data_IF_960123382749
#
_entry.id   IF_960123382749
#
_cell.length_a   1.000
_cell.length_b   1.000
_cell.length_c   1.000
_cell.angle_alpha   90.00
_cell.angle_beta   90.00
_cell.angle_gamma   90.00
#
_symmetry.space_group_name_H-M   'P 1'
#
loop_
_entity.id
_entity.type
_entity.pdbx_description
1 polymer ?
#
# COMPACT_ATOMS: atom_id res chain seq x y z
N UNK A 1 -1.66 43.97 -57.94
CA UNK A 1 -1.00 43.27 -57.80
C UNK A 1 0.30 43.06 -56.84
N UNK A 2 0.57 42.32 -56.30
CA UNK A 2 1.64 41.53 -55.21
C UNK A 2 1.41 40.61 -54.16
N UNK A 3 1.76 39.46 -54.53
CA UNK A 3 1.65 38.48 -53.89
C UNK A 3 1.80 38.65 -52.11
N UNK A 4 1.32 37.22 -51.35
CA UNK A 4 2.12 36.43 -50.44
C UNK A 4 1.00 36.90 -49.01
N UNK A 5 1.38 35.33 -48.00
CA UNK A 5 1.35 34.61 -48.11
C UNK A 5 1.26 33.95 -46.04
N UNK A 6 0.49 32.83 -46.15
CA UNK A 6 0.05 32.49 -44.65
C UNK A 6 1.31 32.62 -43.77
N UNK A 7 0.92 32.83 -42.18
CA UNK A 7 1.76 31.94 -41.35
C UNK A 7 0.31 31.80 -39.93
N UNK A 8 -0.01 30.77 -40.44
CA UNK A 8 -0.47 30.32 -38.77
C UNK A 8 0.67 30.04 -37.84
N UNK A 9 1.14 30.30 -36.97
CA UNK A 9 1.27 30.06 -35.87
C UNK A 9 0.86 29.42 -34.42
N UNK A 10 1.19 27.74 -35.14
CA UNK A 10 0.75 26.80 -33.43
C UNK A 10 1.93 27.11 -32.98
N UNK A 11 1.82 27.70 -31.26
CA UNK A 11 2.42 28.12 -30.34
C UNK A 11 2.28 26.62 -30.07
N UNK A 12 3.57 25.52 -30.22
CA UNK A 12 3.82 24.34 -29.69
C UNK A 12 4.60 24.69 -27.98
N UNK A 13 3.82 24.68 -27.30
CA UNK A 13 4.09 24.91 -26.04
C UNK A 13 5.02 23.56 -25.84
N UNK A 14 6.47 23.25 -25.86
CA UNK A 14 6.96 22.10 -24.99
C UNK A 14 7.22 22.39 -23.97
N UNK A 15 6.07 21.46 -23.27
CA UNK A 15 6.57 21.25 -21.76
C UNK A 15 8.00 20.79 -21.66
N UNK A 16 8.83 21.19 -21.10
CA UNK A 16 9.68 20.98 -20.04
C UNK A 16 9.12 20.06 -19.03
N UNK A 17 9.16 18.18 -19.57
CA UNK A 17 9.31 18.00 -18.42
C UNK A 17 10.86 17.83 -17.59
N UNK A 18 10.72 19.06 -16.62
CA UNK A 18 12.32 18.80 -16.12
C UNK A 18 11.74 17.77 -15.23
N UNK A 19 12.73 16.74 -15.49
CA UNK A 19 13.24 15.87 -14.28
C UNK A 19 14.49 16.39 -13.88
N UNK A 20 14.30 16.29 -12.70
CA UNK A 20 15.41 16.80 -11.36
C UNK A 20 16.30 15.82 -11.24
N UNK A 21 16.57 15.39 -11.83
CA UNK A 21 17.55 14.46 -11.04
C UNK A 21 18.55 15.19 -10.04
N UNK A 22 18.27 14.78 -8.88
CA UNK A 22 19.05 15.18 -7.39
C UNK A 22 19.93 14.54 -7.31
N UNK A 23 21.34 14.33 -7.55
CA UNK A 23 22.21 13.68 -7.27
C UNK A 23 22.85 13.82 -5.58
N UNK A 24 22.12 13.18 -4.87
CA UNK A 24 22.83 13.37 -3.05
C UNK A 24 23.95 12.61 -3.17
N UNK A 25 25.14 13.31 -3.63
CA UNK A 25 26.72 12.73 -2.80
C UNK A 25 26.55 12.66 -1.31
N UNK A 26 26.01 11.75 -0.57
CA UNK A 26 25.83 11.69 0.69
C UNK A 26 27.42 9.97 1.05
N UNK A 27 27.56 10.48 2.41
CA UNK A 27 29.12 9.43 2.71
C UNK A 27 27.95 8.20 2.67
N UNK A 28 26.97 7.57 2.43
CA UNK A 28 26.25 6.64 2.48
C UNK A 28 26.11 5.83 1.57
N UNK A 29 26.10 6.41 0.04
CA UNK A 29 25.50 6.46 -1.16
C UNK A 29 24.12 6.13 -1.24
N UNK A 30 23.28 6.91 -0.25
CA UNK A 30 21.88 6.99 -0.84
C UNK A 30 21.35 7.57 -2.40
N UNK A 31 19.90 7.45 -2.64
CA UNK A 31 19.60 7.86 -3.84
C UNK A 31 18.66 8.73 -3.72
N UNK A 32 18.49 9.92 -4.52
CA UNK A 32 17.17 10.67 -4.46
C UNK A 32 16.58 11.01 -6.06
N UNK A 33 15.56 10.62 -6.44
CA UNK A 33 14.93 10.91 -7.73
C UNK A 33 13.54 11.56 -7.51
N UNK A 34 13.24 12.86 -7.98
CA UNK A 34 12.21 13.67 -8.55
C UNK A 34 12.06 13.92 -9.28
N UNK A 35 10.63 14.12 -9.88
CA UNK A 35 10.24 15.01 -10.78
C UNK A 35 8.59 14.36 -11.76
N UNK A 36 8.30 14.72 -12.48
CA UNK A 36 7.32 14.42 -13.13
C UNK A 36 7.38 12.77 -13.33
N UNK A 37 8.52 12.05 -13.69
CA UNK A 37 8.87 10.75 -13.86
C UNK A 37 9.81 10.77 -13.07
N UNK A 38 9.46 9.61 -11.94
CA UNK A 38 10.99 9.39 -10.74
C UNK A 38 11.07 7.85 -10.93
N UNK A 39 11.97 7.41 -12.11
CA UNK A 39 11.85 5.88 -12.51
C UNK A 39 13.25 5.32 -12.96
N UNK A 40 13.57 4.59 -12.03
CA UNK A 40 15.29 3.98 -12.24
C UNK A 40 15.16 2.58 -11.53
N UNK A 41 16.05 1.54 -12.21
CA UNK A 41 16.01 0.31 -11.23
C UNK A 41 18.06 0.67 -10.92
N UNK A 42 17.72 0.59 -9.39
CA UNK A 42 18.57 0.92 -8.03
C UNK A 42 19.43 -0.23 -7.61
N UNK A 43 20.67 -0.10 -7.26
CA UNK A 43 21.21 -0.66 -5.69
C UNK A 43 21.83 0.08 -5.03
N UNK A 44 21.36 -0.09 -4.18
CA UNK A 44 21.61 1.80 -2.85
C UNK A 44 21.87 0.46 -2.03
N UNK A 45 22.81 0.95 -1.68
CA UNK A 45 23.75 0.33 -0.12
C UNK A 45 22.72 1.20 0.79
N UNK A 46 22.53 2.76 0.90
CA UNK A 46 22.18 3.15 1.80
C UNK A 46 20.37 3.48 1.63
N UNK A 47 20.08 4.39 2.15
CA UNK A 47 18.73 4.96 1.77
C UNK A 47 18.00 5.30 0.71
N UNK A 48 16.79 5.34 -0.15
CA UNK A 48 16.61 5.72 -0.89
C UNK A 48 15.10 6.21 -1.39
N UNK A 49 14.76 7.72 -1.68
CA UNK A 49 13.53 8.44 -1.88
C UNK A 49 13.22 8.79 -3.43
N UNK A 50 12.03 8.19 -3.67
CA UNK A 50 11.63 8.46 -4.85
C UNK A 50 9.92 9.54 -5.36
N UNK A 51 10.06 10.56 -5.35
CA UNK A 51 9.06 11.36 -5.28
C UNK A 51 8.58 11.93 -6.70
N UNK A 52 7.30 11.78 -7.43
CA UNK A 52 7.05 12.28 -8.47
C UNK A 52 5.52 11.81 -9.04
N UNK A 53 5.10 12.38 -10.29
CA UNK A 53 3.69 11.79 -11.14
C UNK A 53 3.95 10.26 -10.69
N UNK A 54 4.91 10.18 -11.80
CA UNK A 54 4.91 8.71 -11.67
C UNK A 54 6.62 8.64 -11.00
N UNK A 55 5.89 7.23 -10.26
CA UNK A 55 7.12 6.52 -9.90
C UNK A 55 6.98 4.70 -9.99
N UNK A 56 8.54 4.69 -10.22
CA UNK A 56 9.23 3.00 -11.21
C UNK A 56 10.00 2.83 -10.14
N UNK A 57 10.65 2.27 -8.76
CA UNK A 57 11.74 1.86 -8.35
C UNK A 57 11.69 -0.07 -8.54
N UNK A 58 12.98 -0.24 -8.94
CA UNK A 58 13.28 -1.68 -8.92
C UNK A 58 14.95 -1.98 -8.54
N UNK A 59 14.81 -3.06 -8.59
CA UNK A 59 16.42 -3.35 -7.52
C UNK A 59 16.25 -3.73 -5.62
N UNK A 60 17.06 -2.88 -5.25
CA UNK A 60 17.62 -3.49 -4.38
C UNK A 60 18.01 -1.77 -3.29
N UNK A 61 17.19 -1.28 -1.97
CA UNK A 61 17.79 -0.35 -0.87
C UNK A 61 18.28 -1.26 -0.09
N UNK A 62 19.60 -1.28 0.51
CA UNK A 62 20.03 -1.45 1.79
C UNK A 62 19.75 -1.36 3.16
N UNK A 63 19.03 0.08 3.08
CA UNK A 63 18.34 0.83 3.97
C UNK A 63 16.98 1.13 4.18
N UNK A 64 16.48 2.21 3.96
CA UNK A 64 15.08 3.06 4.00
C UNK A 64 14.79 3.38 2.48
N UNK A 65 13.32 3.04 1.95
CA UNK A 65 13.15 3.32 0.86
C UNK A 65 11.52 3.98 0.93
N UNK A 66 11.96 4.97 0.57
CA UNK A 66 10.29 6.36 0.61
C UNK A 66 10.19 6.32 -1.00
N UNK A 67 8.70 6.11 -1.25
CA UNK A 67 8.01 6.34 -2.26
C UNK A 67 6.57 6.80 -2.60
N UNK A 68 6.65 8.13 -3.00
CA UNK A 68 5.37 9.10 -2.78
C UNK A 68 5.05 9.26 -4.68
N UNK A 69 3.73 9.03 -5.11
CA UNK A 69 3.66 9.67 -6.39
C UNK A 69 1.91 9.00 -6.52
N UNK A 70 1.29 10.30 -7.84
CA UNK A 70 0.06 9.52 -8.11
C UNK A 70 -0.20 8.28 -8.58
N UNK A 71 0.93 7.62 -9.47
CA UNK A 71 1.10 6.28 -9.60
C UNK A 71 2.45 5.90 -9.24
N UNK A 72 2.70 4.89 -7.89
CA UNK A 72 3.65 4.24 -7.40
C UNK A 72 3.58 2.97 -7.79
N UNK A 73 4.66 2.05 -8.69
CA UNK A 73 4.82 0.66 -9.14
C UNK A 73 6.26 0.06 -8.33
N UNK A 74 6.35 -0.57 -7.96
CA UNK A 74 7.97 -0.67 -7.08
C UNK A 74 7.82 -2.70 -6.88
N UNK A 75 9.20 -2.34 -7.24
CA UNK A 75 9.84 -4.68 -6.98
C UNK A 75 11.19 -4.51 -6.35
N UNK A 76 10.70 -4.52 -5.35
CA UNK A 76 12.15 -4.01 -4.62
C UNK A 76 12.45 -4.98 -3.44
N UNK A 77 13.94 -5.28 -3.17
CA UNK A 77 14.12 -5.19 -1.87
C UNK A 77 14.79 -4.68 -0.96
N UNK A 78 13.98 -4.44 0.31
CA UNK A 78 14.31 -3.40 1.04
C UNK A 78 14.83 -3.68 2.05
N UNK A 79 16.17 -3.15 2.80
CA UNK A 79 16.87 -3.93 3.99
C UNK A 79 16.38 -3.17 5.13
N UNK A 80 15.55 -2.36 5.49
CA UNK A 80 14.63 -1.48 6.50
C UNK A 80 13.65 -1.70 6.11
N UNK A 81 12.92 -0.42 6.44
CA UNK A 81 11.50 -0.06 6.16
C UNK A 81 10.89 0.67 5.26
N UNK A 82 10.10 0.31 4.79
CA UNK A 82 9.37 0.79 3.37
C UNK A 82 8.00 2.04 3.61
N UNK A 83 8.09 2.93 3.00
CA UNK A 83 6.90 4.12 3.22
C UNK A 83 6.65 4.41 1.75
N UNK A 84 5.37 4.25 1.71
CA UNK A 84 4.61 3.92 0.19
C UNK A 84 3.74 4.89 -0.09
N UNK A 85 3.27 6.00 -0.64
CA UNK A 85 2.38 6.73 -0.71
C UNK A 85 1.51 7.08 -1.80
N UNK A 86 0.37 7.13 -2.33
CA UNK A 86 0.10 7.57 -3.77
C UNK A 86 -1.58 7.41 -4.27
N UNK A 87 -1.94 7.66 -5.26
CA UNK A 87 -3.27 7.63 -5.82
C UNK A 87 -3.43 6.03 -6.01
N UNK A 88 -2.01 5.02 -6.42
CA UNK A 88 -2.30 4.23 -6.69
C UNK A 88 -0.96 3.74 -6.51
N UNK A 89 -0.59 2.75 -5.52
CA UNK A 89 0.73 1.89 -5.04
C UNK A 89 0.19 0.47 -5.23
N UNK A 90 1.62 -0.18 -6.08
CA UNK A 90 1.72 -1.68 -6.39
C UNK A 90 3.10 -1.80 -6.09
N UNK A 91 3.06 -2.27 -4.92
CA UNK A 91 4.57 -3.35 -4.37
C UNK A 91 4.89 -4.47 -4.29
N UNK A 92 5.78 -4.83 -4.65
CA UNK A 92 6.20 -6.46 -4.84
C UNK A 92 7.46 -6.37 -4.37
N UNK A 93 8.31 -7.54 -3.53
CA UNK A 93 8.94 -8.26 -3.24
C UNK A 93 9.15 -7.87 -1.29
N UNK A 94 10.47 -7.90 -0.90
CA UNK A 94 10.66 -8.03 0.48
C UNK A 94 10.99 -6.68 1.26
N UNK A 95 10.42 -6.97 2.36
CA UNK A 95 10.80 -5.52 3.48
C UNK A 95 11.90 -6.23 4.77
N UNK A 96 12.84 -5.88 4.88
CA UNK A 96 13.27 -6.36 6.41
C UNK A 96 12.90 -5.47 8.17
N UNK A 97 12.47 -4.43 7.30
CA UNK A 97 11.82 -3.96 8.57
C UNK A 97 10.29 -3.84 8.58
N UNK A 98 9.83 -2.46 8.95
CA UNK A 98 8.46 -2.34 9.07
C UNK A 98 7.83 -1.61 7.70
N UNK A 99 6.68 -1.64 7.38
CA UNK A 99 6.23 -1.43 6.35
C UNK A 99 4.81 -0.51 6.36
N UNK A 100 5.11 0.78 6.18
CA UNK A 100 3.76 1.53 6.00
C UNK A 100 3.60 2.42 4.42
N UNK A 101 2.16 1.70 4.23
CA UNK A 101 1.67 1.77 3.08
C UNK A 101 0.08 3.19 3.39
N UNK A 102 0.22 4.56 2.39
CA UNK A 102 -0.77 4.86 1.89
C UNK A 102 -1.69 5.33 0.59
N UNK A 103 -2.65 4.60 0.60
CA UNK A 103 -3.39 4.72 -0.99
C UNK A 103 -4.80 5.15 -0.89
N UNK A 104 -5.03 5.39 -2.43
CA UNK A 104 -6.12 5.25 -3.31
C UNK A 104 -6.34 4.05 -3.34
N UNK A 105 -5.71 3.19 -4.01
CA UNK A 105 -6.01 1.67 -4.03
C UNK A 105 -3.98 1.09 -3.99
N UNK A 106 -3.90 0.16 -3.24
CA UNK A 106 -2.99 -0.42 -2.49
C UNK A 106 -2.92 -2.20 -3.33
N UNK A 107 -2.02 -2.46 -3.72
CA UNK A 107 -1.96 -3.77 -4.39
C UNK A 107 -0.22 -4.39 -3.90
N UNK A 108 -0.69 -4.71 -2.82
CA UNK A 108 0.40 -5.69 -2.24
C UNK A 108 0.81 -7.06 -2.53
N UNK A 109 2.50 -7.48 -2.31
CA UNK A 109 2.80 -8.90 -2.79
C UNK A 109 3.84 -9.07 -2.10
N UNK A 110 4.41 -9.31 -1.29
CA UNK A 110 5.34 -9.19 -0.28
C UNK A 110 5.57 -9.56 0.90
N UNK A 111 6.88 -10.17 1.17
CA UNK A 111 7.42 -10.57 2.52
C UNK A 111 8.06 -9.25 3.78
N UNK A 112 6.82 -9.14 4.73
CA UNK A 112 7.44 -8.42 5.43
C UNK A 112 7.49 -8.79 6.62
N UNK A 113 9.04 -8.17 7.24
CA UNK A 113 9.64 -8.83 8.55
C UNK A 113 9.01 -8.29 9.97
N UNK A 114 8.97 -7.09 9.71
CA UNK A 114 8.17 -5.69 10.77
C UNK A 114 7.11 -5.91 10.54
N UNK A 115 6.24 -4.73 11.20
CA UNK A 115 4.47 -4.56 11.41
C UNK A 115 4.78 -3.76 9.98
N UNK A 116 3.27 -3.63 9.86
CA UNK A 116 2.73 -3.26 8.46
C UNK A 116 1.44 -2.50 8.83
N UNK A 117 1.64 -1.21 8.25
CA UNK A 117 0.03 -0.61 8.62
C UNK A 117 -0.42 -0.20 6.83
N UNK A 118 -1.39 -0.35 6.72
CA UNK A 118 -2.01 -0.03 5.39
C UNK A 118 -3.60 0.74 5.28
N UNK A 119 -3.23 1.98 5.14
CA UNK A 119 -4.26 2.98 5.00
C UNK A 119 -4.98 2.91 3.37
N UNK A 120 -6.02 2.36 3.14
CA UNK A 120 -6.41 2.49 1.77
C UNK A 120 -7.73 2.28 1.45
N UNK A 121 -8.33 3.14 0.47
CA UNK A 121 -9.74 3.01 -0.08
C UNK A 121 -10.35 1.30 -0.55
N UNK A 122 -9.11 1.03 -1.01
CA UNK A 122 -8.97 -0.48 -1.69
C UNK A 122 -7.69 -1.02 -1.68
N UNK A 123 -7.66 -2.38 -0.89
CA UNK A 123 -6.36 -3.06 -0.34
C UNK A 123 -6.21 -4.37 -1.20
N UNK A 124 -5.65 -4.76 -1.76
CA UNK A 124 -5.29 -6.07 -1.94
C UNK A 124 -3.91 -6.65 -1.58
N UNK A 125 -3.74 -7.52 -0.86
CA UNK A 125 -2.95 -8.00 0.17
C UNK A 125 -2.48 -9.48 0.07
N UNK A 126 -1.07 -9.85 -0.54
CA UNK A 126 -1.18 -11.04 -0.83
C UNK A 126 0.62 -11.26 -0.48
N UNK A 127 0.55 -11.97 0.39
CA UNK A 127 2.34 -12.60 0.97
C UNK A 127 2.47 -13.15 2.60
N UNK A 128 3.38 -12.77 3.59
CA UNK A 128 3.97 -13.23 4.21
C UNK A 128 4.14 -12.21 5.64
N UNK A 129 3.40 -11.98 6.76
CA UNK A 129 3.51 -10.49 7.46
C UNK A 129 3.96 -11.51 8.83
N UNK A 130 5.16 -11.33 9.09
CA UNK A 130 6.02 -11.49 10.41
C UNK A 130 5.36 -10.66 11.52
N UNK A 131 5.49 -9.46 11.36
CA UNK A 131 5.08 -8.79 12.86
C UNK A 131 3.80 -8.46 12.63
N UNK A 132 2.96 -7.13 13.68
CA UNK A 132 1.37 -7.24 13.22
C UNK A 132 1.23 -6.37 11.86
N UNK A 133 -0.36 -6.64 11.39
CA UNK A 133 -0.84 -5.87 10.42
C UNK A 133 -1.89 -5.40 11.76
N UNK A 134 -1.85 -3.77 11.33
CA UNK A 134 -3.05 -2.58 11.20
C UNK A 134 -3.50 -2.51 9.37
N UNK A 135 -4.71 -2.31 9.48
CA UNK A 135 -5.29 -2.31 8.19
C UNK A 135 -6.89 -1.14 8.47
N UNK A 136 -6.55 -0.79 7.54
CA UNK A 136 -7.98 0.98 7.20
C UNK A 136 -8.09 0.79 6.09
N UNK A 137 -9.58 0.56 5.65
CA UNK A 137 -9.99 0.53 4.30
C UNK A 137 -11.36 0.49 4.23
N UNK A 138 -11.99 0.62 2.38
CA UNK A 138 -12.96 0.66 2.39
C UNK A 138 -13.61 -0.73 2.14
N UNK A 139 -12.06 -1.63 0.69
CA UNK A 139 -12.63 -2.87 0.91
C UNK A 139 -11.31 -3.33 0.71
N UNK A 140 -11.42 -4.52 1.64
CA UNK A 140 -9.63 -5.22 1.87
C UNK A 140 -10.08 -6.59 1.11
N UNK A 141 -9.15 -7.21 0.60
CA UNK A 141 -8.87 -8.71 0.15
C UNK A 141 -7.58 -9.30 0.84
N UNK A 142 -7.64 -9.89 1.65
CA UNK A 142 -6.51 -10.40 2.61
C UNK A 142 -6.14 -12.22 1.95
N UNK A 143 -5.11 -12.31 1.48
CA UNK A 143 -4.54 -13.34 0.92
C UNK A 143 -3.20 -13.47 1.51
N UNK A 144 -3.31 -13.07 2.80
CA UNK A 144 -1.47 -13.01 3.34
C UNK A 144 -1.54 -14.43 4.80
N UNK A 145 -0.67 -15.27 4.51
CA UNK A 145 -0.32 -15.46 5.96
C UNK A 145 0.11 -13.98 7.13
N UNK A 146 0.31 -13.98 7.97
CA UNK A 146 0.01 -13.01 9.22
C UNK A 146 0.44 -13.83 10.78
N UNK A 147 1.49 -13.54 10.82
CA UNK A 147 2.14 -14.37 12.52
C UNK A 147 1.81 -13.36 13.85
N UNK A 148 1.75 -11.90 13.32
CA UNK A 148 1.51 -11.36 14.57
C UNK A 148 0.16 -11.19 14.73
N UNK A 149 -0.10 -10.05 15.58
CA UNK A 149 -1.74 -9.60 16.06
C UNK A 149 -2.02 -8.87 14.82
N UNK A 150 -3.47 -9.29 14.51
CA UNK A 150 -3.99 -8.20 13.47
C UNK A 150 -4.95 -7.56 13.94
N UNK A 151 -4.91 -6.20 13.52
CA UNK A 151 -6.50 -4.93 13.39
C UNK A 151 -6.73 -4.77 12.08
N UNK A 152 -7.91 -5.46 11.79
CA UNK A 152 -8.39 -4.28 10.19
C UNK A 152 -9.61 -3.66 10.67
N UNK A 153 -10.04 -2.75 9.87
CA UNK A 153 -11.22 -1.55 10.04
C UNK A 153 -11.53 -1.39 8.61
N UNK A 154 -13.04 -2.10 8.26
CA UNK A 154 -13.59 -1.60 7.37
C UNK A 154 -14.26 -0.53 7.43
N UNK A 155 -14.31 0.58 6.98
CA UNK A 155 -14.77 1.64 6.71
C UNK A 155 -15.92 1.70 5.70
N UNK A 156 -16.71 2.60 5.36
CA UNK A 156 -16.83 2.81 3.89
C UNK A 156 -17.28 4.64 4.11
N UNK A 157 -17.45 4.79 2.26
CA UNK A 157 -18.08 6.16 2.07
C UNK A 157 -19.81 6.42 1.94
N UNK A 158 -20.10 7.23 2.47
CA UNK A 158 -21.22 8.05 2.16
C UNK A 158 -22.45 6.78 2.80
N UNK A 159 -22.39 5.67 1.99
CA UNK A 159 -23.16 4.74 2.09
C UNK A 159 -23.02 3.39 1.85
N UNK A 160 -21.11 3.27 2.06
CA UNK A 160 -20.64 1.96 1.69
C UNK A 160 -20.42 1.31 2.98
N UNK A 161 -20.53 0.22 2.68
CA UNK A 161 -20.92 -0.87 3.77
C UNK A 161 -19.11 -1.45 3.89
N UNK A 162 -18.21 -0.95 4.70
CA UNK A 162 -16.56 -1.52 4.59
C UNK A 162 -16.46 -2.87 4.26
N UNK A 163 -16.15 -4.21 3.20
CA UNK A 163 -15.94 -5.03 3.58
C UNK A 163 -14.41 -5.71 3.72
N UNK A 164 -14.30 -6.82 4.00
CA UNK A 164 -13.00 -7.46 4.51
C UNK A 164 -13.43 -9.41 3.86
N UNK A 165 -12.48 -9.08 3.36
CA UNK A 165 -12.40 -10.65 2.10
C UNK A 165 -11.30 -11.70 2.96
N UNK A 166 -11.65 -12.86 3.79
CA UNK A 166 -9.91 -13.30 4.06
C UNK A 166 -9.55 -14.89 3.15
N UNK A 167 -8.53 -15.05 3.35
CA UNK A 167 -8.66 -16.04 2.05
C UNK A 167 -7.17 -16.84 2.91
N UNK A 168 -6.42 -16.19 3.67
CA UNK A 168 -5.15 -16.67 4.39
C UNK A 168 -5.12 -16.58 6.17
N UNK A 169 -3.88 -17.32 6.56
CA UNK A 169 -4.08 -17.39 8.08
C UNK A 169 -3.71 -16.35 9.05
N UNK A 170 -4.31 -16.31 9.97
CA UNK A 170 -4.12 -14.97 10.93
C UNK A 170 -3.87 -15.53 12.20
N UNK A 171 -2.68 -15.60 12.57
CA UNK A 171 -2.05 -16.46 13.57
C UNK A 171 -2.17 -15.70 15.55
N UNK A 172 -2.39 -14.65 15.61
CA UNK A 172 -2.13 -13.86 16.79
C UNK A 172 -3.71 -13.38 17.30
N UNK A 173 -5.03 -13.65 17.12
CA UNK A 173 -5.95 -13.16 17.02
C UNK A 173 -5.78 -11.12 17.14
N UNK A 174 -6.82 -11.03 17.25
CA UNK A 174 -7.25 -9.39 16.91
C UNK A 174 -8.30 -9.00 16.97
N UNK A 175 -8.49 -7.79 16.02
CA UNK A 175 -9.75 -7.51 15.71
C UNK A 175 -9.81 -6.79 14.18
N UNK A 176 -11.29 -7.55 14.25
CA UNK A 176 -11.68 -7.49 12.45
C UNK A 176 -13.29 -6.52 12.73
N UNK A 177 -13.24 -5.40 12.70
CA UNK A 177 -14.63 -4.75 12.67
C UNK A 177 -14.62 -4.08 10.84
N UNK A 178 -15.58 -4.56 10.49
CA UNK A 178 -16.43 -3.72 8.79
C UNK A 178 -17.67 -4.07 9.00
N UNK A 179 -18.90 -3.41 8.03
CA UNK A 179 -19.72 -3.80 7.85
C UNK A 179 -19.95 -5.23 7.31
N UNK A 180 -19.40 -6.05 6.44
CA UNK A 180 -19.17 -7.26 5.60
C UNK A 180 -17.93 -7.87 5.92
N UNK A 181 -17.86 -9.00 6.93
CA UNK A 181 -16.38 -9.75 6.88
C UNK A 181 -16.84 -10.71 6.45
N UNK A 182 -15.93 -11.81 5.28
CA UNK A 182 -16.12 -12.60 4.46
C UNK A 182 -15.23 -13.55 4.86
N UNK A 183 -15.05 -14.92 5.90
CA UNK A 183 -13.82 -16.10 5.44
C UNK A 183 -14.14 -16.72 4.28
N UNK A 184 -12.94 -16.96 3.77
CA UNK A 184 -12.71 -17.87 2.37
C UNK A 184 -12.50 -18.98 2.43
N UNK A 185 -12.79 -19.82 1.78
CA UNK A 185 -11.85 -21.05 1.49
C UNK A 185 -10.08 -20.81 1.72
N UNK A 186 -9.90 -21.43 2.83
CA UNK A 186 -8.54 -21.62 3.67
C UNK A 186 -8.71 -20.42 4.44
N UNK A 187 -9.30 -20.10 4.74
CA UNK A 187 -9.06 -18.78 5.75
C UNK A 187 -8.86 -19.39 7.54
N UNK A 188 -8.45 -18.96 7.87
CA UNK A 188 -8.03 -19.92 9.36
C UNK A 188 -7.42 -18.49 10.42
N UNK A 189 -8.35 -18.51 11.56
CA UNK A 189 -8.41 -17.14 12.54
C UNK A 189 -7.73 -17.97 13.48
N UNK A 190 -6.72 -18.09 14.48
CA UNK A 190 -5.76 -18.67 15.84
C UNK A 190 -5.77 -17.29 16.53
N UNK A 191 -5.50 -17.69 17.63
CA UNK A 191 -5.14 -16.32 18.61
C UNK A 191 -6.47 -16.38 19.63
N UNK A 192 -7.28 -15.87 18.99
CA UNK A 192 -8.73 -15.65 19.39
C UNK A 192 -9.00 -13.87 18.84
N UNK A 193 -10.04 -14.08 18.06
CA UNK A 193 -10.00 -12.53 17.46
C UNK A 193 -11.88 -12.61 18.02
N UNK A 194 -11.88 -11.10 17.69
CA UNK A 194 -13.18 -10.35 17.85
C UNK A 194 -13.64 -10.25 17.10
N UNK A 195 -14.75 -10.76 16.19
CA UNK A 195 -15.43 -10.00 15.20
C UNK A 195 -16.06 -9.23 14.94
N UNK A 196 -16.68 -8.04 14.76
CA UNK A 196 -17.40 -7.37 14.62
C UNK A 196 -18.10 -6.79 12.78
N UNK A 197 -19.55 -7.14 12.79
CA UNK A 197 -20.30 -7.17 11.75
C UNK A 197 -21.53 -6.73 11.71
N UNK A 198 -22.22 -6.49 10.57
CA UNK A 198 -23.71 -6.58 10.73
C UNK A 198 -24.13 -8.42 10.71
N UNK A 199 -23.76 -9.45 10.38
CA UNK A 199 -24.06 -10.48 9.93
C UNK A 199 -22.75 -11.39 10.60
N UNK A 200 -23.00 -12.29 11.46
CA UNK A 200 -22.17 -13.47 11.49
C UNK A 200 -21.28 -13.76 10.62
N UNK A 201 -20.24 -13.82 10.40
CA UNK A 201 -19.66 -14.21 9.32
C UNK A 201 -20.01 -16.21 9.63
N UNK A 202 -19.90 -16.81 8.14
CA UNK A 202 -19.52 -18.15 8.36
C UNK A 202 -17.88 -18.84 8.69
N UNK A 203 -17.91 -19.95 9.33
CA UNK A 203 -16.87 -19.85 9.82
C UNK A 203 -16.33 -20.36 11.75
N UNK A 204 -15.22 -20.25 12.10
CA UNK A 204 -14.86 -20.20 13.41
C UNK A 204 -13.29 -19.86 13.49
N UNK A 205 -13.00 -19.82 14.78
CA UNK A 205 -11.86 -19.32 15.34
C UNK A 205 -12.03 -17.75 15.89
N UNK A 206 -13.17 -16.94 15.95
CA UNK A 206 -13.45 -15.87 16.68
C UNK A 206 -14.85 -15.75 17.34
N UNK A 207 -14.91 -14.82 18.27
CA UNK A 207 -16.21 -14.25 18.96
C UNK A 207 -16.36 -13.41 17.54
N UNK A 208 -17.92 -12.93 17.92
CA UNK A 208 -18.59 -12.22 17.29
C UNK A 208 -19.60 -11.16 18.05
N UNK A 209 -19.41 -10.32 17.25
CA UNK A 209 -20.28 -9.17 18.19
C UNK A 209 -21.15 -8.27 16.47
N UNK A 210 -22.39 -8.22 17.20
CA UNK A 210 -23.23 -7.27 16.09
C UNK A 210 -22.57 -5.50 15.86
N UNK A 211 -22.12 -5.17 15.03
CA UNK A 211 -21.88 -3.83 14.07
C UNK A 211 -22.67 -3.05 15.17
N UNK A 212 -24.36 -3.07 14.79
CA UNK A 212 -25.03 -1.84 15.46
C UNK A 212 -25.05 -0.89 14.51
N UNK A 213 -25.45 -0.07 15.26
CA UNK A 213 -25.30 1.50 14.81
C UNK A 213 -23.72 2.13 15.14
N UNK A 214 -22.59 1.32 15.46
CA UNK A 214 -21.09 1.83 15.63
C UNK A 214 -20.24 1.74 14.37
N UNK A 215 -19.50 3.00 14.42
CA UNK A 215 -18.27 3.13 13.40
C UNK A 215 -17.48 1.84 13.93
N UNK A 216 -16.34 1.67 12.79
CA UNK A 216 -15.14 0.95 13.33
C UNK A 216 -14.46 1.86 13.46
N UNK A 217 -14.08 3.34 13.00
CA UNK A 217 -13.33 4.46 13.37
C UNK A 217 -13.77 4.30 15.27
N UNK A 218 -14.62 3.79 15.86
CA UNK A 218 -15.02 4.24 17.43
C UNK A 218 -14.45 3.42 18.47
N UNK A 219 -13.91 2.37 17.34
CA UNK A 219 -13.24 1.14 18.24
C UNK A 219 -12.03 0.56 18.51
#
# INVERSE_FOLDING_TARGET
MLKSFLFCAAAATALSACTYDVRGRGEDRSVDAAGLVASRNVDVPGDAEFSGMFVGADGRVGRDLELSGATVRSNMIVGRDLEASGGRVRFTGEVGGDAEISAGTADIDARIAGNTEIAAGRVTLDGHLHGSLEMDGGHMVLRADVDGPVTVRGHGRDDGDGRVEIFGRLGQGGLICAAEVELRSGARLEGGFLVISHTRPDGEGFEWEALGRRDCEDL
#
